data_IF_764087513305
#
_entry.id   IF_764087513305
#
_cell.length_a   1.000
_cell.length_b   1.000
_cell.length_c   1.000
_cell.angle_alpha   90.00
_cell.angle_beta   90.00
_cell.angle_gamma   90.00
#
_symmetry.space_group_name_H-M   'P 1'
#
loop_
_entity.id
_entity.type
_entity.pdbx_description
1 polymer ?
#
# COMPACT_ATOMS: atom_id res chain seq x y z
N UNK A 1 23.96 -15.99 -8.70
CA UNK A 1 23.00 -14.83 -8.99
C UNK A 1 23.15 -14.35 -10.27
N UNK A 2 21.78 -14.41 -10.89
CA UNK A 2 21.49 -13.34 -12.32
C UNK A 2 21.66 -12.48 -11.72
N UNK A 3 22.21 -11.53 -12.75
CA UNK A 3 22.07 -10.39 -12.81
C UNK A 3 20.83 -9.87 -13.17
N UNK A 4 20.35 -8.86 -12.58
CA UNK A 4 18.63 -8.39 -12.19
C UNK A 4 18.70 -7.13 -13.65
N UNK A 5 18.51 -7.88 -15.04
CA UNK A 5 19.01 -6.94 -16.34
C UNK A 5 18.06 -6.03 -16.04
N UNK A 6 18.24 -4.85 -15.82
CA UNK A 6 17.58 -3.64 -15.98
C UNK A 6 17.38 -3.55 -17.23
N UNK A 7 16.00 -3.73 -17.51
CA UNK A 7 15.74 -3.66 -19.08
C UNK A 7 15.26 -2.36 -19.81
N UNK A 8 16.48 -2.37 -20.31
CA UNK A 8 15.92 -1.04 -20.95
C UNK A 8 14.59 -0.83 -21.09
N UNK A 9 13.91 0.85 -20.81
CA UNK A 9 12.64 0.72 -20.64
C UNK A 9 12.89 2.04 -22.13
N UNK A 10 11.72 1.89 -23.22
CA UNK A 10 11.71 2.37 -24.35
C UNK A 10 11.15 3.94 -23.93
N UNK A 11 11.60 4.66 -24.50
CA UNK A 11 11.31 5.90 -24.67
C UNK A 11 9.42 5.84 -25.41
N UNK A 12 8.43 5.78 -25.13
CA UNK A 12 6.91 6.17 -25.57
C UNK A 12 6.63 7.02 -25.77
N UNK A 13 7.37 8.07 -24.83
CA UNK A 13 6.72 9.55 -24.18
C UNK A 13 6.33 10.15 -25.93
N UNK A 14 6.92 9.77 -26.77
CA UNK A 14 6.63 10.45 -28.53
C UNK A 14 5.20 9.84 -28.99
N UNK A 15 4.91 8.81 -28.25
CA UNK A 15 3.73 8.21 -28.93
C UNK A 15 2.37 8.54 -28.15
N UNK A 16 1.56 9.15 -29.22
CA UNK A 16 0.10 10.08 -28.36
C UNK A 16 -0.49 8.92 -27.91
N UNK A 17 -0.52 8.02 -28.68
CA UNK A 17 -1.48 6.93 -27.95
C UNK A 17 -1.32 6.01 -26.77
N UNK A 18 -0.20 6.36 -26.73
CA UNK A 18 0.27 5.41 -25.35
C UNK A 18 0.34 6.29 -24.17
N UNK A 19 0.44 7.65 -24.30
CA UNK A 19 0.34 9.26 -23.44
C UNK A 19 -1.26 9.01 -22.90
N UNK A 20 -1.90 8.96 -23.58
CA UNK A 20 -3.67 9.10 -23.90
C UNK A 20 -3.91 7.83 -23.11
N UNK A 21 -3.60 6.57 -23.41
CA UNK A 21 -3.59 5.41 -22.59
C UNK A 21 -3.58 5.60 -21.26
N UNK A 22 -2.13 6.05 -21.09
CA UNK A 22 -1.15 6.15 -20.12
C UNK A 22 -2.33 6.84 -18.65
N UNK A 23 -3.21 7.99 -19.03
CA UNK A 23 -3.86 9.09 -18.51
C UNK A 23 -4.76 8.69 -18.26
N UNK A 24 -5.35 7.44 -18.69
CA UNK A 24 -6.63 7.01 -18.46
C UNK A 24 -6.37 6.27 -16.71
N UNK A 25 -7.56 6.95 -16.26
CA UNK A 25 -7.79 6.32 -15.24
C UNK A 25 -7.84 5.00 -14.43
N UNK A 26 -7.32 4.23 -13.36
CA UNK A 26 -7.31 3.09 -13.28
C UNK A 26 -7.19 2.21 -11.93
N UNK A 27 -8.00 1.23 -11.32
CA UNK A 27 -7.68 1.30 -10.05
C UNK A 27 -6.29 0.78 -9.68
N UNK A 28 -5.66 0.99 -8.37
CA UNK A 28 -4.63 0.22 -8.07
C UNK A 28 -4.14 -1.23 -7.52
N UNK A 29 -5.70 -1.36 -7.43
CA UNK A 29 -5.82 -2.83 -7.04
C UNK A 29 -4.97 -3.05 -5.51
N UNK A 30 -5.44 -2.35 -4.66
CA UNK A 30 -5.02 -2.71 -3.49
C UNK A 30 -5.86 -4.01 -3.19
N UNK A 31 -6.97 -4.00 -3.51
CA UNK A 31 -7.97 -4.61 -3.38
C UNK A 31 -8.92 -5.46 -4.72
N UNK A 32 -8.94 -6.82 -5.08
CA UNK A 32 -10.28 -6.91 -5.93
C UNK A 32 -11.45 -7.82 -5.10
N UNK A 33 -12.86 -7.17 -5.48
CA UNK A 33 -13.23 -5.92 -5.39
C UNK A 33 -12.36 -4.40 -4.92
N UNK A 34 -12.20 -3.28 -6.15
CA UNK A 34 -12.21 -2.40 -5.03
C UNK A 34 -13.01 -1.66 -4.10
N UNK A 35 -12.84 -1.12 -3.12
CA UNK A 35 -13.49 -0.73 -2.15
C UNK A 35 -14.67 0.24 -2.39
N UNK A 36 -15.03 0.64 -3.33
CA UNK A 36 -16.23 1.23 -4.07
C UNK A 36 -17.52 0.37 -4.03
N UNK A 37 -16.79 -0.82 -4.33
CA UNK A 37 -17.75 -2.18 -4.79
C UNK A 37 -18.30 -2.90 -3.61
N UNK A 38 -17.63 -2.80 -2.09
CA UNK A 38 -18.21 -3.60 -1.06
C UNK A 38 -19.57 -3.01 -0.56
N UNK A 39 -20.30 -4.05 -1.26
CA UNK A 39 -21.76 -3.60 -0.80
C UNK A 39 -22.84 -4.29 0.16
N UNK A 40 -21.95 -5.05 1.34
CA UNK A 40 -22.31 -5.77 2.29
C UNK A 40 -21.98 -5.06 3.52
N UNK A 41 -22.88 -5.48 4.87
CA UNK A 41 -22.11 -4.69 5.87
C UNK A 41 -22.31 -5.90 6.60
N UNK A 42 -21.38 -6.54 6.93
CA UNK A 42 -20.94 -7.79 7.85
C UNK A 42 -20.90 -7.15 8.81
N UNK A 43 -21.55 -8.02 10.11
CA UNK A 43 -20.99 -7.66 11.29
C UNK A 43 -19.76 -8.15 11.92
N UNK A 44 -19.74 -7.81 13.55
CA UNK A 44 -18.72 -8.88 14.09
C UNK A 44 -18.66 -10.68 14.00
N UNK A 45 -20.22 -10.84 14.24
CA UNK A 45 -20.18 -12.32 14.15
C UNK A 45 -20.16 -12.75 12.66
N UNK A 46 -20.25 -12.77 11.66
CA UNK A 46 -19.44 -12.51 10.36
C UNK A 46 -18.08 -12.41 10.09
N UNK A 47 -17.31 -11.63 11.03
CA UNK A 47 -15.99 -11.63 11.00
C UNK A 47 -15.16 -12.48 11.73
N UNK A 48 -15.72 -12.89 13.21
CA UNK A 48 -15.28 -13.64 14.14
C UNK A 48 -15.56 -15.28 13.12
N UNK A 49 -16.74 -15.24 12.59
CA UNK A 49 -16.83 -16.79 11.75
C UNK A 49 -15.72 -16.78 10.82
N UNK A 50 -15.65 -15.73 10.07
CA UNK A 50 -14.44 -16.00 8.68
C UNK A 50 -13.00 -16.14 9.42
N UNK A 51 -12.50 -15.44 10.57
CA UNK A 51 -11.10 -15.75 11.21
C UNK A 51 -11.30 -17.33 11.58
N UNK A 52 -12.13 -17.78 12.31
CA UNK A 52 -12.22 -18.99 12.60
C UNK A 52 -12.39 -20.13 11.32
N UNK A 53 -13.22 -19.81 10.89
CA UNK A 53 -13.12 -20.66 9.24
C UNK A 53 -11.23 -20.65 9.03
N UNK A 54 -10.74 -19.62 8.75
CA UNK A 54 -9.81 -19.21 8.14
C UNK A 54 -8.97 -19.85 8.73
N UNK A 55 -8.57 -19.79 9.94
CA UNK A 55 -7.38 -20.61 10.93
C UNK A 55 -7.80 -21.95 11.24
N UNK A 56 -8.87 -22.81 11.15
CA UNK A 56 -8.81 -23.69 11.43
C UNK A 56 -8.61 -24.76 10.17
N UNK A 57 -8.85 -23.73 9.08
CA UNK A 57 -8.09 -24.54 7.93
C UNK A 57 -7.02 -24.54 7.16
N UNK A 58 -6.03 -23.61 8.19
CA UNK A 58 -4.76 -22.42 7.43
C UNK A 58 -4.19 -22.10 8.73
N UNK A 59 -3.49 -23.03 9.58
CA UNK A 59 -3.12 -22.35 10.92
C UNK A 59 -1.59 -22.41 11.06
N UNK A 60 -0.73 -22.26 9.96
CA UNK A 60 0.06 -22.25 9.48
C UNK A 60 0.43 -20.79 8.54
N UNK A 61 -0.86 -20.60 7.88
CA UNK A 61 -0.60 -19.56 7.07
C UNK A 61 0.21 -18.16 7.76
N UNK A 62 1.03 -17.32 7.16
CA UNK A 62 1.54 -16.10 7.52
C UNK A 62 0.39 -15.04 7.24
N UNK A 63 0.66 -14.58 8.44
CA UNK A 63 -0.46 -13.14 8.60
C UNK A 63 0.33 -11.89 8.84
N UNK A 64 -0.37 -11.02 8.17
CA UNK A 64 0.37 -9.49 8.27
C UNK A 64 -0.91 -8.75 9.08
N UNK A 65 -0.36 -8.10 10.02
CA UNK A 65 -1.13 -6.58 10.53
C UNK A 65 -1.12 -5.49 10.30
N UNK A 66 -2.30 -4.87 10.17
CA UNK A 66 -2.22 -3.17 9.65
C UNK A 66 -2.74 -2.38 11.60
N UNK A 67 -2.29 -1.72 11.88
CA UNK A 67 -2.86 -1.07 12.63
C UNK A 67 -3.09 0.37 12.89
N UNK A 68 -4.09 0.86 12.23
CA UNK A 68 -4.08 1.89 12.22
C UNK A 68 -4.46 3.25 13.43
N UNK A 69 -3.13 4.09 13.28
CA UNK A 69 -3.13 5.75 14.49
C UNK A 69 -3.59 7.01 13.58
N UNK A 70 -4.67 6.99 13.96
CA UNK A 70 -5.44 7.65 13.18
C UNK A 70 -4.83 9.82 13.35
N UNK A 71 -3.79 9.71 14.07
CA UNK A 71 -3.61 11.09 14.86
C UNK A 71 -2.28 11.45 14.43
N UNK A 72 -2.06 12.80 13.69
CA UNK A 72 -1.29 14.23 13.17
C UNK A 72 -1.31 15.30 14.08
N UNK A 73 0.30 15.41 14.55
CA UNK A 73 0.06 16.67 14.73
C UNK A 73 -0.13 18.16 14.06
N UNK A 74 -0.10 17.94 12.68
CA UNK A 74 -0.66 19.12 11.91
C UNK A 74 -1.02 18.29 10.44
N UNK A 75 -1.92 18.84 9.88
CA UNK A 75 -2.96 18.85 9.14
C UNK A 75 -2.03 19.50 7.91
N UNK A 76 -1.43 18.34 6.79
CA UNK A 76 -1.06 18.50 5.60
C UNK A 76 -2.39 19.10 4.37
N UNK A 77 -1.88 19.51 3.25
CA UNK A 77 -3.22 19.90 2.92
C UNK A 77 -3.51 18.92 1.62
N UNK A 78 -2.59 18.19 1.48
CA UNK A 78 -2.91 17.11 -0.10
C UNK A 78 -3.62 15.41 0.90
N UNK A 79 -2.98 15.63 2.27
CA UNK A 79 -3.92 14.26 3.07
C UNK A 79 -5.02 13.52 2.66
N UNK A 80 -5.07 12.70 2.06
CA UNK A 80 -6.35 11.95 2.05
C UNK A 80 -6.62 10.32 2.75
N UNK A 81 -5.75 10.28 3.76
CA UNK A 81 -5.81 9.24 5.31
C UNK A 81 -7.08 9.76 5.35
N UNK A 82 -7.88 8.99 6.38
CA UNK A 82 -8.37 9.25 7.63
C UNK A 82 -7.89 9.97 9.05
N UNK A 83 -7.77 10.93 9.35
CA UNK A 83 -7.05 11.66 10.17
C UNK A 83 -7.43 12.21 11.41
N UNK A 84 -7.03 12.38 11.96
CA UNK A 84 -7.64 13.19 13.09
C UNK A 84 -6.59 14.20 13.93
N UNK A 85 -6.23 15.75 13.45
CA UNK A 85 -5.39 16.61 14.31
C UNK A 85 -5.93 16.62 15.40
N UNK A 86 -4.72 16.72 16.43
CA UNK A 86 -4.65 16.63 17.51
C UNK A 86 -3.19 16.36 18.18
N UNK A 87 -3.09 17.46 19.01
CA UNK A 87 -1.91 17.10 20.39
C UNK A 87 -2.43 16.70 21.83
N UNK A 88 -3.77 16.76 22.16
CA UNK A 88 -4.18 16.09 23.38
C UNK A 88 -3.77 15.02 23.51
N UNK A 89 -2.89 14.63 24.43
CA UNK A 89 -2.07 13.47 24.76
C UNK A 89 -2.86 12.43 25.65
N UNK A 90 -4.98 13.04 26.38
CA UNK A 90 -4.94 12.28 27.26
C UNK A 90 -5.94 11.68 26.05
N UNK A 91 -6.60 12.03 24.93
CA UNK A 91 -7.01 11.50 24.18
C UNK A 91 -6.56 10.62 23.42
N UNK A 92 -5.10 10.95 23.18
CA UNK A 92 -4.06 9.72 22.50
C UNK A 92 -4.49 8.36 23.54
N UNK A 93 -4.10 8.85 24.15
CA UNK A 93 -4.07 7.59 25.71
C UNK A 93 -5.34 6.60 25.89
N UNK A 94 -5.76 7.48 26.19
CA UNK A 94 -7.37 6.58 25.60
C UNK A 94 -7.79 5.86 24.55
N UNK A 95 -7.21 6.40 23.37
CA UNK A 95 -7.49 5.52 21.85
C UNK A 95 -5.90 4.26 22.05
N UNK A 96 -5.26 4.58 22.50
CA UNK A 96 -4.05 3.25 22.55
C UNK A 96 -4.91 2.09 23.72
N UNK A 97 -5.35 3.02 24.22
CA UNK A 97 -6.42 1.78 25.55
C UNK A 97 -7.13 0.57 24.69
N UNK A 98 -7.97 1.68 23.88
CA UNK A 98 -8.77 0.96 22.81
C UNK A 98 -8.18 -0.31 21.99
N UNK A 99 -7.51 0.45 21.39
CA UNK A 99 -6.05 -0.59 20.68
C UNK A 99 -6.37 -1.48 21.44
N UNK A 100 -5.32 -1.94 22.43
CA UNK A 100 -4.87 -2.74 23.27
C UNK A 100 -5.85 -3.40 23.04
N UNK A 101 -7.15 -2.95 23.89
CA UNK A 101 -8.34 -3.47 24.13
C UNK A 101 -8.96 -4.74 22.87
N UNK A 102 -8.61 -3.94 21.67
CA UNK A 102 -9.07 -4.99 20.43
C UNK A 102 -8.03 -5.80 20.11
N UNK A 103 -6.78 -5.72 20.25
CA UNK A 103 -5.89 -6.92 19.97
C UNK A 103 -5.83 -8.04 21.28
N UNK A 104 -6.57 -7.64 22.20
CA UNK A 104 -6.88 -8.49 23.60
C UNK A 104 -7.83 -9.23 22.83
N UNK A 105 -9.14 -8.59 22.07
CA UNK A 105 -9.89 -9.48 21.61
C UNK A 105 -9.64 -10.91 20.53
N UNK A 106 -8.76 -9.91 19.84
CA UNK A 106 -8.00 -11.21 18.93
C UNK A 106 -6.99 -12.52 19.59
N UNK A 107 -6.41 -12.05 20.97
CA UNK A 107 -5.69 -12.80 21.53
C UNK A 107 -6.47 -13.60 22.69
N UNK A 108 -7.56 -13.83 22.92
CA UNK A 108 -9.08 -14.26 23.23
C UNK A 108 -9.21 -15.22 22.39
N UNK A 109 -9.81 -14.69 21.21
CA UNK A 109 -9.82 -15.62 19.77
C UNK A 109 -8.72 -16.72 19.42
N UNK A 110 -7.55 -16.37 19.43
CA UNK A 110 -6.88 -17.25 19.13
C UNK A 110 -6.65 -18.13 20.24
N UNK A 111 -6.87 -17.66 21.29
CA UNK A 111 -6.16 -18.70 23.00
C UNK A 111 -7.95 -19.49 22.77
N UNK A 112 -9.00 -19.32 22.36
CA UNK A 112 -10.24 -19.85 22.16
C UNK A 112 -9.93 -21.25 21.13
N UNK A 113 -9.38 -21.09 19.95
CA UNK A 113 -9.06 -21.38 18.96
C UNK A 113 -8.03 -22.57 18.95
N UNK A 114 -7.09 -22.41 20.32
CA UNK A 114 -5.67 -23.02 20.79
C UNK A 114 -4.98 -22.58 19.41
N UNK A 115 -5.06 -21.72 18.92
CA UNK A 115 -3.81 -21.43 18.03
C UNK A 115 -2.91 -20.13 18.03
N UNK A 116 -1.82 -20.45 17.89
CA UNK A 116 -0.27 -19.53 17.36
C UNK A 116 -0.45 -19.22 16.41
N UNK A 117 -1.23 -17.69 15.86
CA UNK A 117 -1.12 -17.51 15.33
C UNK A 117 0.35 -16.93 14.40
N UNK A 118 0.78 -17.07 12.78
CA UNK A 118 1.56 -17.11 11.99
C UNK A 118 2.15 -15.38 11.67
N UNK A 119 2.21 -14.85 12.31
CA UNK A 119 2.58 -13.54 12.30
C UNK A 119 3.89 -12.62 11.74
N UNK A 120 4.07 -12.31 10.33
CA UNK A 120 4.97 -12.12 9.86
C UNK A 120 5.56 -11.07 10.13
N UNK A 121 4.84 -10.18 9.66
CA UNK A 121 4.63 -8.49 9.38
C UNK A 121 3.86 -7.58 10.01
N UNK A 122 4.24 -7.00 10.71
CA UNK A 122 3.18 -5.57 11.50
C UNK A 122 3.99 -4.26 10.82
N UNK A 123 2.10 -3.78 10.87
CA UNK A 123 2.54 -2.35 9.94
C UNK A 123 2.31 -1.30 11.04
N UNK A 124 3.03 -0.29 11.40
CA UNK A 124 2.06 0.90 12.36
C UNK A 124 1.92 2.17 10.97
N UNK A 125 0.14 2.37 10.32
CA UNK A 125 0.30 3.30 9.93
C UNK A 125 -0.65 4.21 9.52
N UNK A 126 -1.24 5.05 9.03
CA UNK A 126 -2.41 5.91 9.15
C UNK A 126 -2.36 7.50 9.01
N UNK A 127 -2.18 7.98 10.23
CA UNK A 127 -2.26 9.17 10.36
C UNK A 127 -0.20 9.48 10.02
N UNK A 128 0.30 9.47 11.76
CA UNK A 128 1.31 9.79 12.14
C UNK A 128 1.43 8.86 13.33
N UNK A 129 2.06 7.49 13.17
CA UNK A 129 2.62 6.35 14.38
C UNK A 129 3.52 7.27 15.26
N UNK A 130 4.44 8.16 14.40
CA UNK A 130 5.89 8.89 15.75
C UNK A 130 4.79 10.25 16.00
N UNK A 131 3.86 9.60 16.29
CA UNK A 131 2.90 10.97 16.97
C UNK A 131 2.39 10.75 18.13
N UNK A 132 3.01 9.02 18.28
CA UNK A 132 2.42 8.37 19.84
C UNK A 132 3.95 8.67 20.86
N UNK A 133 3.62 9.21 22.01
CA UNK A 133 4.84 9.39 22.89
C UNK A 133 5.13 7.98 22.83
N UNK A 134 6.72 7.64 23.81
CA UNK A 134 7.13 6.49 23.83
C UNK A 134 6.59 5.38 24.84
N UNK A 135 5.82 6.05 25.85
CA UNK A 135 5.27 4.73 26.91
C UNK A 135 3.69 4.17 25.84
N UNK A 136 3.64 4.58 25.37
CA UNK A 136 2.23 4.87 24.43
C UNK A 136 2.20 3.81 23.59
N UNK A 137 3.72 3.88 22.44
CA UNK A 137 4.32 3.06 21.51
C UNK A 137 4.54 1.80 22.61
N UNK A 138 5.24 1.65 23.96
CA UNK A 138 5.65 0.54 24.14
C UNK A 138 4.70 -0.17 24.85
N UNK A 139 3.37 0.52 25.42
CA UNK A 139 2.65 -0.10 25.58
C UNK A 139 1.48 -0.95 24.25
N UNK A 140 1.33 -0.36 23.39
CA UNK A 140 1.20 -1.32 21.79
C UNK A 140 1.47 -2.41 22.13
N UNK A 141 3.00 -1.81 21.78
CA UNK A 141 3.65 -3.06 21.22
C UNK A 141 4.08 -4.55 22.17
N UNK A 142 4.05 -4.22 23.61
CA UNK A 142 4.03 -4.71 24.43
C UNK A 142 2.46 -5.62 24.64
N UNK A 143 1.82 -5.23 23.72
CA UNK A 143 -0.48 -6.07 24.09
C UNK A 143 0.30 -6.62 22.53
N UNK A 144 0.65 -6.54 21.58
CA UNK A 144 1.05 -7.04 20.44
C UNK A 144 1.99 -7.79 20.64
N UNK A 145 2.70 -7.97 21.47
CA UNK A 145 3.67 -9.00 22.31
C UNK A 145 3.12 -10.47 22.53
N UNK A 146 1.61 -10.20 22.77
CA UNK A 146 0.69 -11.51 23.28
C UNK A 146 0.31 -12.20 22.30
N UNK A 147 0.21 -11.75 20.84
CA UNK A 147 -0.52 -12.43 19.73
C UNK A 147 0.79 -12.40 18.47
N UNK A 148 1.67 -11.82 19.02
CA UNK A 148 3.26 -11.46 17.65
C UNK A 148 4.94 -12.14 18.53
N UNK A 149 5.18 -12.76 18.32
CA UNK A 149 6.79 -13.20 18.58
C UNK A 149 7.43 -11.78 18.05
N UNK A 150 7.33 -10.14 18.58
CA UNK A 150 7.80 -9.15 17.87
C UNK A 150 9.44 -9.20 17.33
N UNK A 151 10.48 -9.94 18.48
CA UNK A 151 11.73 -10.21 18.19
C UNK A 151 11.78 -10.98 16.69
N UNK A 152 11.08 -12.26 16.46
CA UNK A 152 10.99 -13.31 15.49
C UNK A 152 9.73 -12.59 13.95
N UNK A 153 9.76 -11.12 14.11
CA UNK A 153 9.07 -10.54 13.05
C UNK A 153 10.19 -10.80 11.61
N UNK A 154 9.70 -10.88 10.62
CA UNK A 154 10.53 -10.49 9.39
C UNK A 154 10.42 -9.42 8.84
N UNK A 155 9.19 -8.38 9.03
CA UNK A 155 8.98 -6.88 9.02
C UNK A 155 8.50 -6.74 9.52
N UNK A 156 8.50 -5.55 10.77
CA UNK A 156 8.12 -4.23 11.76
C UNK A 156 8.32 -3.31 11.34
N UNK A 157 7.25 -2.48 10.82
CA UNK A 157 7.29 -1.12 9.32
C UNK A 157 6.79 -0.38 10.31
N UNK A 158 7.27 0.60 10.36
CA UNK A 158 6.67 2.19 10.81
C UNK A 158 6.77 3.77 10.03
N UNK A 159 5.72 4.11 9.73
CA UNK A 159 5.52 5.36 9.84
C UNK A 159 5.84 6.59 10.27
N UNK A 160 6.72 7.77 9.13
CA UNK A 160 7.94 8.57 10.71
C UNK A 160 7.10 9.91 9.79
N UNK A 161 6.97 10.46 10.29
CA UNK A 161 7.12 11.92 10.01
C UNK A 161 8.17 13.09 10.22
N UNK A 162 9.35 13.59 9.66
CA UNK A 162 10.46 13.60 10.17
C UNK A 162 10.24 15.12 11.39
N UNK A 163 9.12 15.86 10.46
CA UNK A 163 8.75 17.02 11.73
C UNK A 163 8.36 17.00 12.96
N UNK A 164 8.12 15.60 13.30
CA UNK A 164 7.68 15.44 15.02
C UNK A 164 8.80 14.18 15.30
N UNK A 165 9.45 13.47 14.59
CA UNK A 165 10.53 12.85 15.50
C UNK A 165 11.97 13.00 15.12
N UNK A 166 12.44 12.48 16.56
CA UNK A 166 13.94 12.92 16.82
C UNK A 166 14.70 11.52 16.87
N UNK A 167 16.28 11.53 16.80
CA UNK A 167 17.21 10.57 16.36
C UNK A 167 17.25 9.15 17.92
N UNK A 168 16.45 10.34 19.07
CA UNK A 168 16.12 9.53 19.69
C UNK A 168 15.19 8.84 20.16
N UNK A 169 13.68 9.11 19.39
CA UNK A 169 12.65 8.43 18.87
C UNK A 169 13.20 7.20 18.45
N UNK A 170 13.57 7.16 17.21
CA UNK A 170 14.36 6.59 16.19
C UNK A 170 14.85 5.29 17.16
N UNK A 171 15.98 5.43 17.73
CA UNK A 171 16.30 4.27 18.65
C UNK A 171 15.62 3.85 19.29
N UNK A 172 14.67 4.38 19.98
CA UNK A 172 14.27 3.60 21.09
C UNK A 172 12.60 3.18 19.94
N UNK A 173 12.14 3.29 18.97
CA UNK A 173 11.47 2.49 18.12
C UNK A 173 12.16 1.24 17.61
N UNK A 174 13.72 1.14 17.19
CA UNK A 174 14.04 0.58 17.18
C UNK A 174 14.55 -0.78 18.15
N UNK A 175 14.57 -0.70 18.94
CA UNK A 175 14.48 -0.71 20.78
C UNK A 175 13.52 -1.87 20.92
N UNK A 176 12.35 -1.38 20.36
CA UNK A 176 10.77 -2.00 20.47
C UNK A 176 10.70 -3.23 19.11
N UNK A 177 11.89 -3.15 18.71
CA UNK A 177 11.56 -4.35 17.78
C UNK A 177 11.45 -3.43 16.13
N UNK A 178 10.93 -2.19 16.15
CA UNK A 178 10.79 -1.44 14.70
C UNK A 178 11.85 -2.20 14.17
N UNK A 179 12.18 -2.95 12.58
CA UNK A 179 12.93 -2.66 11.78
C UNK A 179 13.23 -2.35 10.24
N UNK A 180 11.75 -1.38 10.32
CA UNK A 180 11.83 -0.89 9.13
C UNK A 180 10.53 0.20 9.52
N UNK A 181 11.17 1.29 8.80
CA UNK A 181 10.91 2.80 8.78
C UNK A 181 10.24 3.83 7.64
N UNK A 182 8.87 3.99 7.48
CA UNK A 182 9.03 5.14 5.86
C UNK A 182 8.81 6.35 6.23
N UNK A 183 9.55 7.18 5.96
CA UNK A 183 9.52 8.64 5.71
C UNK A 183 8.51 9.24 4.58
N UNK A 184 7.54 9.95 5.28
CA UNK A 184 6.54 10.65 4.71
C UNK A 184 7.64 11.65 4.15
N UNK A 185 8.32 11.82 2.78
CA UNK A 185 9.51 13.05 2.46
C UNK A 185 8.18 13.81 1.54
N UNK A 186 7.52 13.23 0.59
CA UNK A 186 6.59 14.01 -0.25
C UNK A 186 7.43 14.72 -1.95
N UNK A 187 7.61 15.83 -1.17
CA UNK A 187 8.93 16.17 -1.89
C UNK A 187 9.56 16.98 -1.11
N UNK A 188 11.10 17.44 -1.82
CA UNK A 188 11.91 18.36 -1.13
C UNK A 188 11.81 19.94 -1.66
N UNK A 189 11.35 20.49 -2.75
CA UNK A 189 11.21 21.63 -3.46
C UNK A 189 10.81 22.38 -2.14
N UNK A 190 10.91 23.55 -1.76
CA UNK A 190 10.59 24.57 -0.79
C UNK A 190 8.99 25.12 -1.21
N UNK A 191 9.03 25.75 -1.95
CA UNK A 191 7.79 25.94 -2.78
C UNK A 191 6.75 25.11 -2.61
N UNK A 192 7.08 23.51 -3.06
CA UNK A 192 5.79 22.64 -2.96
C UNK A 192 5.20 22.36 -1.56
N UNK A 193 6.63 22.70 -0.69
CA UNK A 193 6.40 21.84 0.59
C UNK A 193 5.76 22.92 1.49
N UNK A 194 5.73 24.56 1.11
CA UNK A 194 4.86 25.42 1.50
C UNK A 194 3.83 25.33 1.56
N UNK A 195 3.21 24.88 -0.12
CA UNK A 195 1.55 25.26 -0.22
C UNK A 195 0.87 24.11 -0.20
N UNK A 196 1.36 22.82 0.33
CA UNK A 196 1.14 21.62 0.94
C UNK A 196 1.20 22.09 2.50
N UNK A 197 1.84 22.53 2.96
CA UNK A 197 1.63 22.82 4.73
C UNK A 197 2.48 21.54 5.57
N UNK A 198 3.29 21.17 4.34
CA UNK A 198 5.00 20.26 5.00
C UNK A 198 6.12 20.61 4.68
N UNK A 199 6.53 21.71 5.66
CA UNK A 199 8.03 21.98 5.49
C UNK A 199 8.63 21.50 6.24
N UNK A 200 9.67 21.03 5.43
CA UNK A 200 10.77 19.83 5.94
C UNK A 200 11.85 19.74 5.04
N UNK A 201 12.99 20.48 5.29
CA UNK A 201 13.71 20.62 4.41
C UNK A 201 14.79 19.37 4.35
N UNK A 202 15.70 18.82 3.13
CA UNK A 202 16.03 17.66 3.22
C UNK A 202 17.69 17.71 4.16
N UNK A 203 18.07 18.69 4.96
CA UNK A 203 18.95 18.67 6.18
C UNK A 203 18.11 17.58 7.46
N UNK A 204 16.72 18.12 7.49
CA UNK A 204 15.86 17.43 8.62
C UNK A 204 16.12 16.00 8.19
N UNK A 205 15.74 15.74 7.36
CA UNK A 205 15.62 14.24 7.04
C UNK A 205 17.29 13.51 7.04
N UNK A 206 18.37 14.35 6.35
CA UNK A 206 19.72 13.90 6.51
C UNK A 206 20.08 13.61 8.19
N UNK A 207 19.81 14.62 8.63
CA UNK A 207 19.97 14.43 10.25
C UNK A 207 19.31 13.71 11.11
N UNK A 208 18.20 13.01 10.74
CA UNK A 208 17.46 11.67 11.31
C UNK A 208 18.09 10.63 10.78
N UNK A 209 18.91 10.29 9.64
CA UNK A 209 19.46 9.61 8.80
C UNK A 209 20.69 9.37 9.23
N UNK A 210 21.66 9.88 10.31
CA UNK A 210 22.86 9.98 10.72
C UNK A 210 22.96 8.00 10.43
N UNK A 211 23.88 7.66 10.59
CA UNK A 211 24.91 6.34 10.18
C UNK A 211 24.67 5.72 11.27
N UNK A 212 24.50 5.99 12.37
CA UNK A 212 24.26 5.63 13.68
C UNK A 212 22.83 5.07 14.12
N UNK A 213 21.74 6.47 13.74
CA UNK A 213 20.10 5.85 13.76
C UNK A 213 20.46 5.05 12.39
N UNK A 214 20.56 5.05 11.02
CA UNK A 214 20.24 4.62 10.03
C UNK A 214 20.85 2.96 10.50
N UNK A 215 21.80 2.64 11.02
CA UNK A 215 22.21 1.11 10.77
C UNK A 215 21.46 0.85 11.85
N UNK A 216 20.39 1.00 12.95
CA UNK A 216 18.96 0.32 13.22
C UNK A 216 18.31 -0.19 12.96
N UNK A 217 18.09 0.14 11.87
CA UNK A 217 17.01 -0.49 10.74
C UNK A 217 17.46 -1.35 9.59
N UNK A 218 16.65 -2.16 9.23
CA UNK A 218 17.21 -3.08 8.03
C UNK A 218 16.70 -2.49 7.19
N UNK A 219 15.67 -1.33 6.81
CA UNK A 219 15.03 -0.47 6.04
C UNK A 219 14.76 0.74 5.81
N UNK A 220 14.48 1.17 4.73
CA UNK A 220 13.93 2.43 5.18
C UNK A 220 13.40 3.19 3.36
N UNK A 221 11.98 3.01 3.83
CA UNK A 221 11.42 3.51 2.69
C UNK A 221 11.15 5.52 2.56
N UNK A 222 11.20 5.65 1.17
CA UNK A 222 10.53 7.21 1.13
C UNK A 222 9.14 7.04 0.11
N UNK A 223 8.40 7.57 0.99
CA UNK A 223 6.90 7.99 -0.19
C UNK A 223 7.45 9.21 -0.59
N UNK A 224 7.33 9.84 -2.19
CA UNK A 224 6.99 10.51 -2.73
C UNK A 224 5.76 10.76 -3.52
N UNK A 225 5.28 11.97 -3.56
CA UNK A 225 3.87 12.39 -4.19
C UNK A 225 4.22 13.17 -5.93
N UNK A 226 4.37 12.88 -6.69
CA UNK A 226 4.15 13.55 -8.03
C UNK A 226 2.75 13.89 -8.36
N UNK A 227 2.82 15.27 -8.72
CA UNK A 227 1.64 16.01 -9.05
C UNK A 227 1.20 16.95 -8.07
N UNK A 228 1.62 17.04 -7.34
CA UNK A 228 1.59 17.93 -6.46
C UNK A 228 1.41 19.57 -6.76
N UNK A 229 1.08 20.77 -5.83
CA UNK A 229 0.68 22.01 -6.23
C UNK A 229 2.37 22.78 -6.65
N UNK A 230 2.15 23.24 -7.90
CA UNK A 230 3.89 24.02 -8.26
C UNK A 230 4.90 23.19 -8.72
N UNK A 231 4.59 21.56 -8.79
CA UNK A 231 5.46 20.75 -8.90
C UNK A 231 5.35 20.68 -10.44
N UNK A 232 6.92 20.90 -10.98
CA UNK A 232 7.04 20.68 -12.25
C UNK A 232 8.15 19.60 -12.96
N UNK A 233 8.13 18.80 -14.12
CA UNK A 233 8.98 18.00 -14.50
C UNK A 233 10.41 18.10 -13.55
N UNK A 234 10.92 18.97 -14.25
CA UNK A 234 12.52 19.66 -13.22
C UNK A 234 12.37 20.45 -12.08
N UNK A 235 11.46 20.68 -11.34
CA UNK A 235 11.69 20.57 -9.87
C UNK A 235 11.46 19.33 -9.17
N UNK A 236 10.65 18.08 -9.58
CA UNK A 236 10.11 16.92 -9.25
C UNK A 236 12.18 15.83 -9.24
N UNK A 237 11.97 16.55 -10.76
CA UNK A 237 13.25 15.64 -10.65
C UNK A 237 14.20 15.97 -9.82
N UNK A 238 15.08 16.83 -9.16
CA UNK A 238 15.28 17.78 -8.50
C UNK A 238 15.61 16.32 -7.43
N UNK A 239 13.97 16.35 -6.93
CA UNK A 239 13.77 15.76 -5.61
C UNK A 239 13.91 14.21 -6.00
N UNK A 240 13.86 13.50 -7.05
CA UNK A 240 14.24 11.94 -7.33
C UNK A 240 16.16 12.11 -7.30
N UNK A 241 16.57 13.33 -7.41
CA UNK A 241 17.75 13.51 -7.30
C UNK A 241 18.59 12.91 -6.31
N UNK A 242 17.84 14.14 -5.19
CA UNK A 242 18.16 13.96 -3.71
C UNK A 242 18.29 12.56 -3.36
N UNK A 243 16.51 11.91 -3.91
CA UNK A 243 16.73 10.81 -2.67
C UNK A 243 17.31 9.70 -3.02
N UNK A 244 17.89 9.70 -4.50
CA UNK A 244 19.19 9.34 -4.78
C UNK A 244 19.98 8.53 -4.34
N UNK A 245 20.62 10.13 -4.01
CA UNK A 245 21.77 10.83 -2.98
C UNK A 245 21.07 9.87 -1.43
N UNK A 246 19.99 9.99 -0.88
CA UNK A 246 19.81 9.31 0.56
C UNK A 246 20.05 8.16 0.39
N UNK A 247 19.40 6.98 -0.49
CA UNK A 247 19.63 6.37 -0.87
C UNK A 247 18.75 5.43 -0.21
N UNK A 248 18.09 5.47 0.23
CA UNK A 248 16.67 4.45 0.73
C UNK A 248 16.60 3.31 0.34
N UNK A 249 15.99 2.24 0.92
CA UNK A 249 16.17 1.44 0.59
C UNK A 249 14.84 0.36 -0.65
N UNK A 250 13.74 1.14 -0.18
CA UNK A 250 12.44 1.17 -0.78
C UNK A 250 12.00 2.57 -1.31
N UNK A 251 11.39 2.70 -2.43
CA UNK A 251 10.65 4.31 -2.52
C UNK A 251 9.31 4.20 -3.06
N UNK A 252 8.04 4.32 -2.20
CA UNK A 252 6.76 4.40 -2.66
C UNK A 252 6.88 5.74 -3.17
N UNK A 253 6.17 6.03 -4.77
CA UNK A 253 5.97 6.81 -5.72
C UNK A 253 4.77 7.23 -6.29
N UNK A 254 3.93 7.43 -5.11
CA UNK A 254 2.11 8.08 -5.39
C UNK A 254 1.86 9.05 -6.40
N UNK A 255 0.90 9.14 -7.14
CA UNK A 255 -0.09 10.12 -7.88
C UNK A 255 -0.41 11.33 -6.73
N UNK A 256 -0.72 12.05 -6.69
CA UNK A 256 -1.74 13.27 -5.94
C UNK A 256 -2.42 12.83 -6.35
N UNK A 257 -3.76 12.72 -5.69
CA UNK A 257 -5.48 12.55 -5.82
C UNK A 257 -5.48 13.61 -5.67
N UNK A 258 -6.38 15.04 -6.16
CA UNK A 258 -6.62 15.84 -5.71
C UNK A 258 -8.52 15.84 -6.10
N UNK A 259 -9.08 15.56 -4.33
CA UNK A 259 -10.09 15.75 -4.25
C UNK A 259 -10.84 16.10 -3.05
N UNK A 260 -11.07 17.79 -3.12
CA UNK A 260 -11.65 18.26 -2.65
C UNK A 260 -13.09 18.00 -1.83
N UNK A 261 -14.12 17.74 -3.16
CA UNK A 261 -15.15 16.75 -1.99
C UNK A 261 -15.03 16.11 -1.10
N UNK A 262 -14.17 15.34 -1.24
CA UNK A 262 -13.57 14.00 -0.52
C UNK A 262 -13.01 14.49 1.00
N UNK A 263 -12.55 15.16 0.91
CA UNK A 263 -11.58 16.19 2.04
C UNK A 263 -11.21 17.53 1.78
N UNK A 264 -12.17 18.04 2.58
CA UNK A 264 -12.30 19.82 2.67
C UNK A 264 -11.08 20.70 2.47
N UNK A 265 -10.32 19.98 3.23
CA UNK A 265 -9.24 20.49 3.68
C UNK A 265 -8.54 20.87 2.07
N UNK A 266 -8.03 19.85 1.36
CA UNK A 266 -7.86 20.49 0.05
C UNK A 266 -8.33 21.14 -0.73
N UNK A 267 -9.37 21.77 -0.29
CA UNK A 267 -9.53 23.39 -1.26
C UNK A 267 -8.71 24.49 -0.29
N UNK A 268 -7.95 24.41 0.55
CA UNK A 268 -6.69 24.73 1.04
C UNK A 268 -5.49 25.20 -0.43
N UNK A 269 -5.61 24.36 -1.55
CA UNK A 269 -4.87 23.66 -2.27
C UNK A 269 -5.59 24.41 -3.55
N UNK A 270 -4.96 25.91 -4.27
CA UNK A 270 -5.80 26.30 -5.56
C UNK A 270 -5.23 25.26 -6.56
N UNK A 271 -6.47 24.45 -7.06
CA UNK A 271 -5.97 23.81 -8.20
C UNK A 271 -5.66 24.07 -9.85
N UNK A 272 -5.12 26.10 -9.89
CA UNK A 272 -4.43 26.34 -10.85
C UNK A 272 -2.98 25.96 -10.59
N UNK A 273 -2.49 25.85 -9.21
CA UNK A 273 -1.15 25.29 -8.81
C UNK A 273 -0.97 23.94 -9.82
N UNK A 274 -2.01 23.11 -9.98
CA UNK A 274 -1.54 21.32 -10.50
C UNK A 274 -0.64 21.76 -11.53
N UNK A 275 -0.02 20.89 -12.13
CA UNK A 275 0.53 20.73 -12.81
C UNK A 275 -0.50 20.56 -14.31
N UNK A 276 -0.09 20.60 -15.46
CA UNK A 276 -0.88 20.11 -16.48
C UNK A 276 -1.48 18.27 -16.49
N UNK A 277 -2.05 18.15 -16.75
CA UNK A 277 -3.10 16.51 -16.92
C UNK A 277 -2.13 16.15 -17.63
N UNK A 278 -1.54 16.53 -18.55
CA UNK A 278 -0.71 15.67 -19.66
C UNK A 278 0.95 15.80 -19.14
N UNK A 279 1.68 16.31 -18.13
CA UNK A 279 2.66 16.45 -17.67
C UNK A 279 2.96 15.27 -16.90
N UNK A 280 1.73 15.24 -16.39
CA UNK A 280 1.91 13.72 -15.03
C UNK A 280 2.41 12.20 -15.74
N UNK A 281 2.03 12.14 -16.79
CA UNK A 281 2.40 11.28 -16.93
C UNK A 281 4.36 10.99 -17.25
N UNK A 282 4.20 12.11 -18.10
CA UNK A 282 6.24 12.31 -18.28
C UNK A 282 6.57 12.42 -16.67
N UNK A 283 6.38 12.97 -15.77
CA UNK A 283 6.88 13.16 -13.98
C UNK A 283 6.65 11.49 -13.92
N UNK A 284 5.97 11.08 -13.96
CA UNK A 284 6.43 9.67 -13.26
C UNK A 284 7.29 8.71 -14.45
N UNK A 285 7.10 8.96 -15.60
CA UNK A 285 8.17 8.40 -16.65
C UNK A 285 9.79 8.65 -16.52
N UNK A 286 9.40 9.91 -16.35
CA UNK A 286 11.33 10.98 -15.76
C UNK A 286 12.11 9.98 -14.42
N UNK A 287 10.60 9.90 -13.59
CA UNK A 287 11.17 9.35 -12.63
C UNK A 287 11.68 7.84 -12.44
N UNK A 288 10.82 6.84 -13.55
CA UNK A 288 10.94 5.63 -13.55
C UNK A 288 12.55 5.27 -14.37
N UNK A 289 12.96 6.49 -15.03
CA UNK A 289 14.43 6.38 -15.65
C UNK A 289 15.74 6.47 -15.01
N UNK A 290 14.81 7.40 -14.41
CA UNK A 290 16.14 8.06 -13.34
C UNK A 290 16.38 6.69 -12.58
N UNK A 291 15.18 6.18 -11.56
CA UNK A 291 15.12 5.01 -10.46
C UNK A 291 16.39 4.67 -10.77
N UNK A 292 15.76 3.85 -12.18
CA UNK A 292 16.07 2.03 -12.77
C UNK A 292 18.01 2.42 -13.19
N UNK A 293 17.39 3.73 -13.68
CA UNK A 293 19.24 4.10 -14.43
C UNK A 293 20.61 4.01 -12.64
N UNK A 294 20.01 4.56 -11.56
CA UNK A 294 20.30 4.24 -10.70
C UNK A 294 20.44 2.84 -9.99
N UNK A 295 19.90 2.10 -10.62
CA UNK A 295 20.04 0.73 -10.39
C UNK A 295 18.81 -0.19 -9.01
N UNK A 296 17.71 1.05 -9.03
CA UNK A 296 16.78 0.78 -8.64
C UNK A 296 15.99 -0.44 -9.25
N UNK A 297 15.75 -1.62 -8.76
CA UNK A 297 13.91 -2.58 -9.27
C UNK A 297 13.16 -1.59 -9.10
N UNK A 298 12.63 -1.35 -10.22
CA UNK A 298 10.97 -1.20 -10.33
C UNK A 298 9.86 -2.45 -9.90
N UNK A 299 9.44 -2.65 -9.00
CA UNK A 299 8.57 -3.52 -8.30
C UNK A 299 7.13 -3.60 -9.33
N UNK A 300 6.77 -2.61 -9.20
CA UNK A 300 5.37 -2.47 -9.93
C UNK A 300 4.75 -0.97 -9.76
N UNK A 301 3.92 -0.65 -10.62
CA UNK A 301 2.75 0.46 -10.19
C UNK A 301 3.83 1.53 -9.91
N UNK A 302 3.98 1.53 -8.64
CA UNK A 302 4.28 2.90 -7.83
C UNK A 302 5.71 2.37 -6.98
N UNK A 303 6.05 1.16 -6.98
CA UNK A 303 7.05 0.87 -5.97
C UNK A 303 8.77 0.67 -6.89
N UNK A 304 9.38 0.83 -5.86
CA UNK A 304 11.19 0.76 -6.60
C UNK A 304 12.04 0.19 -4.98
N UNK A 305 12.61 -0.53 -5.15
CA UNK A 305 13.47 -1.33 -4.25
C UNK A 305 14.82 -1.66 -4.52
N UNK A 306 16.04 -1.63 -3.75
CA UNK A 306 17.28 -1.77 -3.97
C UNK A 306 17.37 -3.02 -4.20
N UNK A 307 18.38 -3.55 -5.34
CA UNK A 307 18.41 -5.10 -5.55
C UNK A 307 18.96 -6.11 -4.05
N UNK A 308 19.80 -5.11 -3.41
CA UNK A 308 19.89 -6.46 -2.32
C UNK A 308 18.28 -6.28 -1.01
N UNK A 309 17.24 -5.48 -1.68
CA UNK A 309 16.32 -5.48 -0.44
C UNK A 309 14.63 -6.79 -0.68
N UNK A 310 14.60 -7.29 0.06
CA UNK A 310 13.55 -8.68 0.37
C UNK A 310 12.66 -8.28 -0.79
N UNK A 311 12.29 -7.19 -1.06
CA UNK A 311 11.05 -6.90 -1.97
C UNK A 311 11.59 -7.03 -3.36
N UNK A 312 13.18 -6.90 -3.30
CA UNK A 312 13.24 -7.05 -5.17
C UNK A 312 13.46 -9.02 -5.26
N UNK A 313 14.31 -8.87 -4.47
CA UNK A 313 14.08 -10.72 -4.20
C UNK A 313 12.81 -11.13 -4.48
N UNK A 314 11.17 -10.84 -3.78
CA UNK A 314 10.44 -11.64 -4.00
C UNK A 314 9.85 -11.19 -5.56
N UNK A 315 9.89 -10.14 -6.13
CA UNK A 315 9.72 -9.98 -7.65
C UNK A 315 10.09 -10.56 -8.20
N UNK A 316 11.78 -11.10 -7.63
CA UNK A 316 12.28 -12.25 -8.87
C UNK A 316 11.86 -13.17 -8.87
N UNK A 317 11.60 -13.50 -8.05
CA UNK A 317 11.02 -14.96 -7.29
C UNK A 317 9.16 -15.19 -7.68
N UNK A 318 9.03 -14.35 -8.04
CA UNK A 318 7.41 -14.37 -8.31
C UNK A 318 6.68 -14.59 -7.14
N UNK A 319 7.09 -14.34 -5.65
CA UNK A 319 6.50 -14.55 -4.78
C UNK A 319 6.01 -13.09 -4.39
N UNK A 320 6.24 -12.06 -4.59
CA UNK A 320 5.88 -11.20 -4.16
C UNK A 320 4.20 -11.01 -4.30
N UNK A 321 3.80 -10.29 -3.33
CA UNK A 321 2.23 -9.92 -2.89
C UNK A 321 1.62 -8.01 -2.95
N UNK A 322 0.52 -8.13 -3.21
CA UNK A 322 -0.09 -6.54 -3.04
C UNK A 322 -1.30 -7.15 -1.99
N UNK A 323 -1.60 -5.66 -0.97
CA UNK A 323 -2.56 -5.59 -0.35
C UNK A 323 -2.77 -4.05 -0.06
N UNK A 324 -3.80 -3.91 0.93
CA UNK A 324 -3.99 -2.25 1.18
C UNK A 324 -2.35 -0.98 1.74
N UNK A 325 -1.66 -2.06 1.88
CA UNK A 325 -0.31 -1.18 2.58
C UNK A 325 0.36 -0.99 1.33
N UNK A 326 0.21 -1.62 -0.27
CA UNK A 326 0.71 -1.55 -0.84
C UNK A 326 1.66 -2.95 -1.17
N UNK A 327 3.21 -3.45 -1.60
CA UNK A 327 3.70 -4.10 -2.17
C UNK A 327 4.22 -4.75 -1.01
N UNK A 328 4.38 -6.38 -0.84
CA UNK A 328 4.83 -7.57 0.60
C UNK A 328 5.61 -8.73 -0.26
N UNK A 329 6.88 -8.97 0.20
CA UNK A 329 7.77 -9.77 0.50
C UNK A 329 7.04 -11.40 0.09
N UNK A 330 5.86 -11.25 0.51
CA UNK A 330 5.28 -12.85 0.66
C UNK A 330 3.73 -12.58 -0.02
N UNK A 331 2.98 -13.45 -0.79
CA UNK A 331 1.33 -13.53 -0.56
C UNK A 331 1.14 -14.07 0.40
N UNK A 332 -0.20 -13.39 1.05
CA UNK A 332 -1.23 -13.54 2.00
C UNK A 332 -2.45 -13.41 1.75
N UNK A 333 -3.06 -14.16 2.39
CA UNK A 333 -4.34 -14.32 2.23
C UNK A 333 -5.17 -13.37 3.93
N UNK A 334 -4.70 -13.36 4.56
CA UNK A 334 -5.07 -13.20 6.29
C UNK A 334 -4.02 -11.50 5.99
N UNK A 335 -4.32 -10.58 6.03
CA UNK A 335 -4.61 -9.18 6.47
C UNK A 335 -5.45 -9.13 7.45
N UNK A 336 -5.24 -8.72 8.88
CA UNK A 336 -6.09 -8.31 9.99
C UNK A 336 -5.46 -6.85 10.44
N UNK A 337 -6.43 -6.32 9.93
CA UNK A 337 -6.42 -3.85 10.40
C UNK A 337 -7.32 -4.40 11.36
N UNK A 338 -6.72 -3.49 12.39
CA UNK A 338 -6.36 -2.95 13.57
C UNK A 338 -6.71 -1.64 14.04
N UNK A 339 -7.63 -1.15 14.68
CA UNK A 339 -8.13 0.09 14.71
C UNK A 339 -9.00 0.67 13.52
N UNK A 340 -9.61 2.32 14.15
CA UNK A 340 -10.97 2.85 12.87
C UNK A 340 -10.48 2.89 11.36
N UNK A 341 -11.48 2.43 10.74
CA UNK A 341 -10.54 2.32 9.26
C UNK A 341 -9.66 1.55 8.82
N UNK A 342 -8.96 0.90 9.84
CA UNK A 342 -8.22 -0.19 9.25
C UNK A 342 -9.24 -1.59 8.12
N UNK A 343 -8.31 -2.46 7.62
CA UNK A 343 -9.23 -2.79 6.66
C UNK A 343 -8.61 -4.22 6.56
N UNK A 344 -9.36 -5.56 6.96
CA UNK A 344 -9.01 -6.77 6.76
C UNK A 344 -9.33 -7.83 5.50
N UNK A 345 -8.52 -8.51 5.12
CA UNK A 345 -8.62 -9.63 4.20
C UNK A 345 -8.59 -10.96 5.14
N UNK A 346 -9.41 -11.21 4.80
CA UNK A 346 -9.70 -13.38 5.51
C UNK A 346 -9.93 -13.97 4.36
N UNK A 347 -9.30 -14.55 4.04
CA UNK A 347 -9.28 -16.07 2.81
C UNK A 347 -10.27 -15.03 1.62
N UNK A 348 -11.36 -15.34 1.76
CA UNK A 348 -12.14 -14.43 0.43
C UNK A 348 -12.78 -13.30 0.60
N UNK A 349 -12.59 -12.98 1.95
CA UNK A 349 -13.80 -11.75 2.55
C UNK A 349 -12.79 -10.71 2.87
N UNK A 350 -13.17 -9.57 2.50
CA UNK A 350 -12.86 -8.12 2.87
C UNK A 350 -13.98 -7.50 4.24
N UNK A 351 -12.83 -7.06 4.97
CA UNK A 351 -13.88 -5.94 6.24
C UNK A 351 -13.11 -4.94 6.26
N UNK A 352 -13.89 -3.95 6.84
CA UNK A 352 -13.09 -2.71 7.36
C UNK A 352 -13.74 -1.92 8.43
N UNK A 353 -13.02 -2.04 9.28
CA UNK A 353 -13.72 -1.22 11.09
C UNK A 353 -14.23 0.10 10.81
N UNK A 354 -15.32 0.39 11.77
CA UNK A 354 -15.95 1.65 11.74
C UNK A 354 -14.95 3.23 11.42
N UNK A 355 -15.78 3.98 10.50
CA UNK A 355 -14.54 4.99 10.46
C UNK A 355 -14.74 6.13 11.28
N UNK A 356 -15.97 6.90 12.32
CA UNK A 356 -15.97 7.15 13.03
C UNK A 356 -15.61 6.63 14.87
N UNK A 357 -14.86 7.22 15.43
CA UNK A 357 -13.55 6.57 16.62
C UNK A 357 -14.81 6.19 17.83
N UNK A 358 -15.68 7.00 17.78
CA UNK A 358 -17.44 6.77 18.56
C UNK A 358 -17.54 5.68 18.73
N UNK A 359 -18.10 5.22 16.99
CA UNK A 359 -18.86 4.31 16.48
C UNK A 359 -17.71 2.28 16.82
N UNK A 360 -16.31 3.04 16.73
CA UNK A 360 -15.28 2.24 17.12
C UNK A 360 -14.94 1.94 18.57
N UNK A 361 -15.01 2.67 19.35
CA UNK A 361 -14.73 2.84 20.98
C UNK A 361 -16.25 2.01 21.50
N UNK A 362 -17.28 2.10 21.00
CA UNK A 362 -18.30 1.56 20.93
C UNK A 362 -18.33 0.02 21.32
N UNK A 363 -18.24 -0.45 20.03
CA UNK A 363 -18.23 -1.59 19.46
C UNK A 363 -16.76 -2.31 20.41
N UNK A 364 -15.80 -1.62 20.74
CA UNK A 364 -14.74 -2.32 21.84
C UNK A 364 -15.41 -2.35 23.09
N UNK A 365 -16.03 -1.38 23.72
CA UNK A 365 -16.56 -1.17 24.88
C UNK A 365 -17.89 -2.53 24.99
N UNK A 366 -18.73 -2.99 24.20
CA UNK A 366 -19.33 -3.72 23.74
C UNK A 366 -18.83 -5.50 23.49
N UNK A 367 -17.15 -5.95 23.27
CA UNK A 367 -16.34 -6.79 23.43
C UNK A 367 -17.10 -7.12 22.24
N UNK A 368 -16.55 -6.01 21.32
CA UNK A 368 -17.19 -6.43 19.47
C UNK A 368 -16.05 -5.71 18.87
N UNK A 369 -15.35 -6.70 17.83
CA UNK A 369 -14.97 -6.09 16.34
C UNK A 369 -15.73 -5.01 15.77
N UNK A 370 -14.83 -3.62 15.71
CA UNK A 370 -15.52 -2.70 15.13
C UNK A 370 -16.11 -2.90 13.90
N UNK A 371 -16.67 -3.43 13.13
CA UNK A 371 -16.74 -3.80 11.48
C UNK A 371 -17.79 -3.16 11.41
N UNK A 372 -18.07 -1.97 10.10
CA UNK A 372 -19.00 -1.55 9.36
C UNK A 372 -19.39 -2.24 8.15
N UNK A 373 -17.80 -2.06 7.07
CA UNK A 373 -18.07 -2.75 6.13
C UNK A 373 -17.49 -4.08 5.43
N UNK A 374 -17.89 -4.73 4.53
CA UNK A 374 -16.97 -5.59 3.80
C UNK A 374 -17.46 -6.36 2.64
N UNK A 375 -17.02 -7.10 2.48
CA UNK A 375 -17.50 -7.88 0.80
C UNK A 375 -16.72 -9.51 0.75
N UNK A 376 -17.97 -10.03 0.90
CA UNK A 376 -17.69 -12.10 0.75
C UNK A 376 -17.33 -12.41 -0.90
N UNK A 377 -16.22 -12.71 -1.57
CA UNK A 377 -16.23 -12.95 -2.82
C UNK A 377 -17.15 -14.15 -2.91
N UNK A 378 -17.18 -14.17 -4.52
CA UNK A 378 -17.57 -15.95 -5.28
C UNK A 378 -16.50 -15.92 -5.60
N UNK A 379 -16.30 -17.36 -5.99
CA UNK A 379 -15.49 -18.11 -6.89
C UNK A 379 -14.83 -17.45 -8.13
N UNK A 380 -15.67 -16.60 -8.95
CA UNK A 380 -15.40 -16.16 -9.94
C UNK A 380 -14.66 -14.73 -9.67
N UNK A 381 -14.75 -13.84 -8.75
CA UNK A 381 -13.85 -12.87 -7.97
C UNK A 381 -12.95 -13.47 -7.47
N UNK A 382 -12.71 -14.60 -6.90
CA UNK A 382 -11.43 -15.14 -5.88
C UNK A 382 -10.19 -15.18 -7.18
N UNK A 383 -11.04 -15.92 -8.34
CA UNK A 383 -10.19 -16.48 -9.53
C UNK A 383 -9.72 -15.23 -9.95
N UNK A 384 -10.36 -14.15 -10.39
CA UNK A 384 -10.26 -12.56 -11.02
C UNK A 384 -9.14 -12.02 -9.97
N UNK A 385 -9.28 -11.87 -9.05
CA UNK A 385 -8.55 -11.32 -7.94
C UNK A 385 -7.18 -11.77 -8.51
N UNK A 386 -7.23 -13.32 -8.25
CA UNK A 386 -5.47 -13.80 -8.33
C UNK A 386 -5.15 -13.73 -9.76
N UNK A 387 -5.75 -13.28 -11.00
CA UNK A 387 -5.28 -13.05 -12.08
C UNK A 387 -5.04 -11.74 -12.27
N UNK A 388 -5.81 -10.92 -11.12
CA UNK A 388 -5.17 -9.06 -11.60
C UNK A 388 -4.20 -9.17 -10.86
N UNK A 389 -4.12 -9.90 -9.28
CA UNK A 389 -2.68 -9.48 -8.51
C UNK A 389 -1.14 -9.97 -9.45
N UNK A 390 -1.53 -11.21 -10.33
CA UNK A 390 -0.33 -11.84 -11.13
C UNK A 390 -0.09 -10.98 -12.22
N UNK A 391 -0.88 -10.30 -12.41
CA UNK A 391 -0.88 -9.07 -13.52
C UNK A 391 0.16 -7.82 -13.01
N UNK A 392 -0.05 -7.71 -11.87
CA UNK A 392 0.01 -6.66 -11.03
C UNK A 392 1.72 -7.04 -10.89
N UNK A 393 1.56 -7.86 -9.79
CA UNK A 393 2.75 -8.73 -9.19
C UNK A 393 3.72 -8.66 -9.78
N UNK A 394 3.77 -9.76 -10.97
CA UNK A 394 4.80 -10.63 -11.71
C UNK A 394 4.73 -10.26 -13.07
N UNK A 395 4.18 -9.09 -13.45
CA UNK A 395 4.32 -8.39 -14.94
C UNK A 395 4.22 -9.67 -15.67
N UNK A 396 3.42 -10.79 -15.55
CA UNK A 396 3.08 -11.85 -16.23
C UNK A 396 1.73 -12.64 -15.71
N UNK A 397 1.29 -13.48 -16.84
CA UNK A 397 0.30 -14.43 -16.38
C UNK A 397 0.27 -15.62 -17.17
N UNK A 398 0.85 -16.70 -16.12
CA UNK A 398 0.68 -18.29 -16.89
C UNK A 398 -0.75 -19.01 -16.34
N UNK A 399 -1.42 -19.29 -17.58
CA UNK A 399 -2.52 -20.32 -17.82
C UNK A 399 -2.82 -21.55 -16.92
N UNK A 400 -1.31 -22.45 -17.28
CA UNK A 400 -1.85 -23.28 -16.50
C UNK A 400 -1.10 -23.37 -15.23
N UNK A 401 -0.76 -22.34 -14.63
CA UNK A 401 -0.91 -22.43 -13.11
C UNK A 401 -2.52 -21.86 -12.94
N UNK A 402 -3.02 -20.93 -13.29
CA UNK A 402 -4.54 -20.47 -13.10
C UNK A 402 -4.94 -22.25 -13.44
N UNK A 403 -5.03 -22.83 -14.05
CA UNK A 403 -5.75 -24.00 -14.71
C UNK A 403 -5.83 -24.78 -13.78
N UNK A 404 -4.49 -25.31 -12.78
CA UNK A 404 -4.17 -26.07 -11.97
C UNK A 404 -4.51 -25.92 -10.69
N UNK A 405 -4.85 -24.51 -10.60
CA UNK A 405 -5.36 -24.28 -8.88
C UNK A 405 -6.87 -24.05 -8.99
N UNK A 406 -7.38 -23.77 -9.98
CA UNK A 406 -8.77 -23.23 -10.00
C UNK A 406 -9.68 -24.34 -10.82
N UNK A 407 -9.34 -25.02 -11.44
CA UNK A 407 -10.04 -26.79 -12.26
C UNK A 407 -10.49 -25.63 -13.29
N UNK A 408 -9.88 -24.97 -14.36
CA UNK A 408 -10.93 -24.10 -15.20
C UNK A 408 -10.08 -24.66 -16.03
N UNK A 409 -10.50 -24.29 -17.88
CA UNK A 409 -9.73 -24.21 -19.11
C UNK A 409 -9.55 -22.60 -19.49
N UNK A 410 -8.29 -21.89 -18.87
CA UNK A 410 -8.27 -20.31 -19.25
C UNK A 410 -8.93 -20.18 -20.27
N UNK A 411 -8.23 -20.45 -21.15
CA UNK A 411 -8.79 -19.67 -22.30
C UNK A 411 -9.83 -20.12 -23.12
N UNK A 412 -10.82 -20.79 -22.58
CA UNK A 412 -12.25 -20.56 -22.71
C UNK A 412 -12.64 -20.06 -21.89
N UNK A 413 -12.60 -19.79 -20.53
CA UNK A 413 -13.40 -19.06 -19.37
C UNK A 413 -12.99 -17.56 -19.88
N UNK A 414 -11.76 -17.37 -20.10
CA UNK A 414 -11.39 -15.88 -20.26
C UNK A 414 -11.41 -15.18 -21.95
N UNK A 415 -11.88 -16.31 -22.64
CA UNK A 415 -12.10 -15.51 -24.34
C UNK A 415 -12.01 -14.33 -24.53
N UNK A 416 -13.13 -13.58 -24.15
CA UNK A 416 -13.50 -12.37 -24.41
C UNK A 416 -12.65 -11.87 -23.86
N UNK A 417 -11.98 -11.39 -22.48
CA UNK A 417 -10.49 -10.75 -22.09
C UNK A 417 -9.99 -11.23 -22.86
N UNK A 418 -9.37 -11.74 -23.36
CA UNK A 418 -7.72 -12.27 -24.24
C UNK A 418 -8.28 -11.88 -25.42
N UNK A 419 -9.33 -11.65 -26.08
CA UNK A 419 -9.34 -11.54 -27.46
C UNK A 419 -9.16 -9.53 -26.91
N UNK A 420 -9.76 -9.00 -25.89
CA UNK A 420 -9.55 -7.65 -25.78
C UNK A 420 -8.06 -7.30 -25.66
N UNK A 421 -7.23 -8.35 -25.42
CA UNK A 421 -6.18 -7.94 -24.86
C UNK A 421 -5.06 -7.65 -26.07
N UNK A 422 -5.37 -8.22 -27.26
CA UNK A 422 -5.02 -8.73 -28.90
C UNK A 422 -4.79 -7.04 -29.13
N UNK A 423 -5.40 -5.83 -28.99
CA UNK A 423 -5.10 -4.29 -28.98
C UNK A 423 -3.91 -3.91 -28.18
N UNK A 424 -3.37 -4.61 -26.93
CA UNK A 424 -2.23 -4.31 -26.28
C UNK A 424 -1.62 -5.02 -26.31
N UNK A 425 -1.47 -6.00 -27.08
CA UNK A 425 -0.17 -6.70 -27.75
C UNK A 425 0.33 -5.65 -29.47
N UNK A 426 -1.00 -5.34 -30.51
CA UNK A 426 -0.38 -4.36 -31.48
C UNK A 426 0.21 -3.33 -30.91
N UNK A 427 0.01 -2.74 -29.97
CA UNK A 427 0.56 -1.59 -28.94
C UNK A 427 2.08 -2.07 -28.52
N UNK A 428 2.38 -2.93 -28.10
CA UNK A 428 3.65 -3.63 -27.85
C UNK A 428 3.72 -3.38 -26.54
N UNK A 429 2.65 -3.41 -25.96
CA UNK A 429 2.42 -3.29 -23.76
C UNK A 429 2.65 -5.06 -23.54
N UNK A 430 2.42 -5.73 -24.12
CA UNK A 430 2.19 -7.33 -23.59
C UNK A 430 2.82 -8.57 -24.89
N UNK A 431 3.59 -9.17 -24.54
CA UNK A 431 3.37 -10.72 -25.86
C UNK A 431 2.78 -11.40 -25.28
N UNK A 432 2.09 -12.21 -26.44
CA UNK A 432 1.55 -13.64 -25.78
C UNK A 432 2.46 -14.74 -26.44
N UNK A 433 2.57 -16.09 -25.26
CA UNK A 433 3.85 -16.89 -25.74
C UNK A 433 2.94 -18.01 -25.49
N UNK A 434 1.64 -18.50 -26.04
CA UNK A 434 0.96 -19.68 -26.12
C UNK A 434 0.09 -19.79 -24.77
N UNK A 435 0.57 -20.22 -24.19
CA UNK A 435 -0.22 -20.64 -22.80
C UNK A 435 0.17 -19.40 -21.87
N UNK A 436 0.50 -18.45 -22.09
CA UNK A 436 1.20 -17.12 -21.09
C UNK A 436 1.00 -16.22 -21.98
N UNK A 437 1.22 -14.89 -20.90
CA UNK A 437 1.43 -13.42 -21.76
C UNK A 437 2.71 -12.93 -20.60
N UNK A 438 3.38 -11.63 -21.24
CA UNK A 438 4.20 -11.23 -20.47
C UNK A 438 4.06 -9.61 -20.77
N UNK A 439 3.93 -8.65 -19.79
CA UNK A 439 4.08 -7.87 -19.91
C UNK A 439 5.41 -7.39 -20.30
N UNK A 440 5.73 -6.17 -21.72
CA UNK A 440 7.01 -5.82 -22.05
C UNK A 440 7.78 -4.44 -20.78
N UNK A 441 8.98 -4.60 -21.11
CA UNK A 441 9.11 -3.04 -20.20
C UNK A 441 8.64 -1.65 -20.30
N UNK A 442 7.91 -1.43 -21.39
CA UNK A 442 6.77 -0.36 -21.94
C UNK A 442 5.74 -1.23 -21.19
N UNK A 443 5.02 -2.02 -21.59
CA UNK A 443 3.60 -2.85 -21.06
C UNK A 443 3.97 -2.64 -19.10
N UNK A 444 4.90 -2.36 -18.18
CA UNK A 444 4.80 -2.41 -17.22
C UNK A 444 4.42 -1.06 -16.80
N UNK A 445 4.26 0.18 -17.44
CA UNK A 445 3.81 0.74 -17.18
C UNK A 445 2.68 1.10 -17.45
N UNK A 446 1.47 -0.31 -17.99
CA UNK A 446 0.42 -0.26 -18.33
C UNK A 446 -0.32 -1.48 -17.71
N UNK A 447 0.55 -1.98 -16.54
CA UNK A 447 0.01 -3.51 -15.85
C UNK A 447 -1.81 -3.46 -15.38
N UNK A 448 -2.15 -2.03 -14.84
CA UNK A 448 -3.05 -1.67 -14.37
C UNK A 448 -4.07 -1.75 -15.24
N UNK A 449 -3.71 -1.20 -16.64
CA UNK A 449 -4.59 -1.10 -17.70
C UNK A 449 -5.31 -2.91 -18.06
N UNK A 450 -4.00 -3.35 -18.06
CA UNK A 450 -4.08 -4.89 -18.54
C UNK A 450 -4.87 -5.92 -17.47
N UNK A 451 -4.45 -5.26 -16.26
CA UNK A 451 -5.47 -5.95 -15.03
C UNK A 451 -6.61 -5.97 -15.49
N UNK A 452 -7.14 -4.52 -15.15
CA UNK A 452 -8.27 -3.86 -15.34
C UNK A 452 -9.63 -4.49 -16.82
N UNK A 453 -9.24 -5.04 -17.44
CA UNK A 453 -9.60 -6.43 -18.50
C UNK A 453 -10.01 -7.48 -18.00
N UNK A 454 -9.28 -7.95 -16.87
CA UNK A 454 -10.39 -8.84 -15.69
C UNK A 454 -11.24 -8.37 -14.76
N UNK A 455 -11.51 -7.12 -15.17
CA UNK A 455 -12.36 -6.44 -13.23
C UNK A 455 -13.87 -6.42 -14.16
N UNK A 456 -14.56 -7.23 -13.89
CA UNK A 456 -16.27 -7.53 -14.09
C UNK A 456 -16.89 -6.82 -13.39
N UNK A 457 -16.12 -5.57 -12.40
CA UNK A 457 -17.35 -4.49 -12.39
C UNK A 457 -17.14 -3.11 -12.61
N UNK A 458 -15.74 -3.27 -13.47
CA UNK A 458 -15.74 -1.37 -14.27
C UNK A 458 -16.44 -2.50 -15.43
N UNK A 459 -16.29 -3.73 -16.22
CA UNK A 459 -16.57 -3.74 -17.63
C UNK A 459 -18.47 -4.08 -17.96
N UNK A 460 -19.14 -3.59 -16.53
CA UNK A 460 -20.53 -4.05 -15.98
C UNK A 460 -20.63 -1.57 -16.01
N UNK A 461 -19.66 -0.79 -15.60
CA UNK A 461 -20.45 0.57 -15.06
C UNK A 461 -19.64 1.33 -16.24
N UNK A 462 -20.48 1.76 -17.08
CA UNK A 462 -20.87 2.58 -17.48
C UNK A 462 -20.71 3.64 -16.70
N UNK A 463 -19.04 4.08 -16.68
CA UNK A 463 -19.20 5.84 -16.31
C UNK A 463 -18.41 6.21 -14.93
N UNK A 464 -18.34 5.59 -13.86
CA UNK A 464 -18.15 5.99 -12.72
C UNK A 464 -16.83 5.64 -12.07
N UNK A 465 -15.58 5.81 -12.48
CA UNK A 465 -14.42 5.66 -11.76
C UNK A 465 -14.43 6.44 -10.03
N UNK A 466 -14.96 5.56 -9.03
CA UNK A 466 -15.20 6.45 -7.66
C UNK A 466 -13.13 6.14 -7.19
N UNK A 467 -12.24 7.06 -7.26
CA UNK A 467 -10.95 7.05 -6.71
C UNK A 467 -11.17 6.54 -5.36
N UNK A 468 -10.85 5.11 -5.00
CA UNK A 468 -10.67 4.58 -3.68
C UNK A 468 -9.20 4.83 -3.38
N UNK A 469 -8.70 5.47 -2.56
CA UNK A 469 -7.48 5.93 -1.63
C UNK A 469 -7.63 4.89 -0.46
N UNK A 470 -6.79 4.44 0.13
CA UNK A 470 -7.35 4.11 1.78
C UNK A 470 -7.39 5.23 2.47
#
# INVERSE_FOLDING_TARGET
>A
MRAIKTSFIPDFTQDSKLLERFGESGPYYTSYPTHGNWSNHPDHVAYVESLKDFFLKNSDAPIHLYIHIPFCAKLCYYCICNIIVTNNRERIQDFVGYLCREIDLLSNLFTELSIRPNIKEIHLGGGTPSHLENDQLELLVNTLGKIADIKGLHEFAMEIDPRTTSKESLNFYSSLGVNRISFGVQDFDPDVQEVINRVQPVEMVEDLLAPEVRECFDGLNFDLLYGLPRQTRQTFKKTVDLVKTLAPERITLLKYAHAPELRKHMRMIDSKMLPPVDELPLMFYDAVQSLTADGYVWVGIDHFAKPSDDLAEAVNEKRAGRNFGGFTTGKTNALIGIGPTASSVIGDSYYQNAYEIKEYYKAIDDGQFAIHSGYKMDSDEVLRREVIFRIICDSSLNYKQIESEFGISFSDYFARELASLATFEQEGILEFNGESFNLTPTGQFFGRHVAKVFDKFIQNAEGVYQITGP
#
